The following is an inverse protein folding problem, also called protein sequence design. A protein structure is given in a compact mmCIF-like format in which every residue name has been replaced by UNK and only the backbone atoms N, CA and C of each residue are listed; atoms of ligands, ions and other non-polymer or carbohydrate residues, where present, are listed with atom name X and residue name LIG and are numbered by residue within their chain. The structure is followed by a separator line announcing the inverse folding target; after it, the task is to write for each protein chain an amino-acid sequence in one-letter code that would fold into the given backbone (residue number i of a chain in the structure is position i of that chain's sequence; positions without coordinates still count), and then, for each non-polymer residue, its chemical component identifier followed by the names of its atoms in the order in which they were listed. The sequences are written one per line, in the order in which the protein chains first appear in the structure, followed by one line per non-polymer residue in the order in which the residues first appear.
data_IF_843195368193
#
_entry.id   IF_843195368193
#
_cell.length_a   1.000
_cell.length_b   1.000
_cell.length_c   1.000
_cell.angle_alpha   90.00
_cell.angle_beta   90.00
_cell.angle_gamma   90.00
#
_symmetry.space_group_name_H-M   'P 1'
#
loop_
_entity.id
_entity.type
_entity.pdbx_description
1 polymer ?
#
# COMPACT_ATOMS: atom_id res chain seq x y z
N UNK A 1 -7.39 -25.46 31.59
CA UNK A 1 -7.93 -24.36 30.85
C UNK A 1 -7.12 -23.87 29.37
N UNK A 2 -7.78 -24.94 28.56
CA UNK A 2 -7.68 -25.06 27.43
C UNK A 2 -8.58 -23.82 26.25
N UNK A 3 -7.72 -23.44 25.58
CA UNK A 3 -8.31 -22.67 24.74
C UNK A 3 -7.99 -21.34 23.89
N UNK A 4 -7.39 -20.85 24.82
CA UNK A 4 -6.85 -18.89 24.35
C UNK A 4 -5.61 -19.06 23.77
N UNK A 5 -5.30 -17.71 23.04
CA UNK A 5 -3.96 -17.41 22.15
C UNK A 5 -3.53 -16.63 23.25
N UNK A 6 -2.04 -16.52 23.81
CA UNK A 6 -0.96 -15.73 24.21
C UNK A 6 -0.31 -15.00 23.40
N UNK A 7 -0.93 -13.59 23.37
CA UNK A 7 0.20 -12.66 22.82
C UNK A 7 0.78 -12.12 23.38
N UNK A 8 2.46 -11.87 23.18
CA UNK A 8 3.68 -11.43 23.80
C UNK A 8 3.40 -10.09 22.29
N UNK A 9 3.94 -9.01 23.58
CA UNK A 9 4.05 -7.57 23.08
C UNK A 9 4.98 -6.71 23.86
N UNK A 10 5.23 -5.78 23.54
CA UNK A 10 6.16 -4.80 23.94
C UNK A 10 5.59 -4.21 25.66
N UNK A 11 4.25 -4.27 26.00
CA UNK A 11 3.71 -4.09 27.24
C UNK A 11 2.95 -5.21 27.71
N UNK A 12 3.54 -6.50 28.26
CA UNK A 12 3.43 -7.92 28.53
C UNK A 12 2.49 -8.72 27.35
N UNK A 13 2.54 -9.51 28.43
CA UNK A 13 1.52 -10.64 27.40
C UNK A 13 -0.14 -10.59 27.53
N UNK A 14 -0.70 -10.66 26.68
CA UNK A 14 -2.28 -10.43 26.31
C UNK A 14 -2.21 -11.92 26.15
N UNK A 15 -3.80 -12.54 27.06
CA UNK A 15 -4.62 -13.66 26.56
C UNK A 15 -6.05 -13.08 25.86
N UNK A 16 -6.17 -13.92 24.84
CA UNK A 16 -7.24 -13.61 23.94
C UNK A 16 -8.06 -14.88 23.67
N UNK A 17 -9.42 -15.12 23.07
CA UNK A 17 -9.92 -16.15 22.09
C UNK A 17 -9.76 -16.35 20.97
N UNK A 18 -9.32 -14.77 20.31
CA UNK A 18 -9.20 -15.06 18.94
C UNK A 18 -9.04 -13.80 18.29
N UNK A 19 -7.90 -13.83 16.88
CA UNK A 19 -7.00 -12.88 16.97
C UNK A 19 -7.53 -12.47 15.13
N UNK A 20 -7.60 -10.73 14.79
CA UNK A 20 -7.90 -10.50 13.58
C UNK A 20 -6.60 -9.85 13.81
N UNK A 21 -6.09 -10.39 12.88
CA UNK A 21 -4.68 -9.29 12.25
C UNK A 21 -5.16 -8.44 11.55
N UNK A 22 -5.04 -7.09 11.04
CA UNK A 22 -5.06 -6.32 10.12
C UNK A 22 -3.68 -5.37 10.22
N UNK A 23 -2.63 -6.06 10.22
CA UNK A 23 -1.40 -4.89 10.59
C UNK A 23 -0.93 -4.76 8.89
N UNK A 24 -1.50 -4.75 8.43
CA UNK A 24 -1.29 -3.56 7.20
C UNK A 24 0.15 -3.69 6.22
N UNK A 25 0.93 -3.26 6.40
CA UNK A 25 2.76 -3.22 6.33
C UNK A 25 3.76 -4.16 6.75
N UNK A 26 2.76 -4.87 7.70
CA UNK A 26 3.31 -6.15 8.73
C UNK A 26 2.32 -7.13 8.60
N UNK A 27 1.46 -7.15 8.20
CA UNK A 27 0.25 -8.43 8.28
C UNK A 27 0.91 -9.72 7.60
N UNK A 28 2.05 -10.17 6.78
CA UNK A 28 2.31 -11.34 6.46
C UNK A 28 3.58 -12.11 7.41
N UNK A 29 3.74 -10.89 8.01
CA UNK A 29 5.29 -11.18 9.26
C UNK A 29 4.36 -11.85 10.67
N UNK A 30 3.54 -10.66 11.36
CA UNK A 30 2.52 -11.04 11.74
C UNK A 30 2.09 -12.23 12.06
N UNK A 31 1.31 -13.15 10.76
CA UNK A 31 1.02 -14.29 10.16
C UNK A 31 1.88 -15.27 10.62
N UNK A 32 3.13 -15.09 10.01
CA UNK A 32 4.16 -15.90 10.18
C UNK A 32 4.75 -16.02 12.02
N UNK A 33 4.32 -14.92 12.59
CA UNK A 33 4.72 -14.85 13.91
C UNK A 33 3.32 -16.19 14.41
N UNK A 34 2.40 -16.23 13.86
CA UNK A 34 1.46 -16.66 14.29
C UNK A 34 1.61 -18.48 13.95
N UNK A 35 2.57 -18.50 13.56
CA UNK A 35 3.14 -20.38 13.13
C UNK A 35 2.13 -20.68 11.58
N UNK A 36 1.78 -19.20 11.19
CA UNK A 36 1.12 -19.44 9.30
C UNK A 36 2.05 -19.21 8.72
N UNK A 37 1.63 -19.94 7.38
CA UNK A 37 2.75 -19.79 6.33
C UNK A 37 1.64 -18.82 4.98
N UNK A 38 1.78 -17.73 4.84
CA UNK A 38 1.58 -17.07 4.35
C UNK A 38 1.47 -17.20 2.45
N UNK A 39 0.37 -17.22 1.60
CA UNK A 39 0.63 -17.47 0.57
C UNK A 39 1.91 -16.73 -0.19
N UNK A 40 1.52 -15.49 0.02
CA UNK A 40 2.04 -14.04 -0.70
C UNK A 40 3.06 -13.45 0.47
N UNK A 41 3.70 -12.28 0.10
CA UNK A 41 4.65 -11.33 0.87
C UNK A 41 4.34 -9.93 0.49
N UNK A 42 4.20 -9.51 1.67
CA UNK A 42 4.22 -7.95 1.78
C UNK A 42 5.27 -7.00 0.63
N UNK A 43 5.04 -6.32 0.01
CA UNK A 43 6.42 -5.64 -0.88
C UNK A 43 5.67 -3.85 -0.84
N UNK A 44 6.20 -3.14 0.15
CA UNK A 44 6.14 -1.80 0.28
C UNK A 44 6.19 -0.97 -1.15
N UNK A 45 5.37 -0.29 -1.51
CA UNK A 45 4.95 0.55 -2.77
C UNK A 45 4.46 1.85 -1.93
N UNK A 46 6.23 2.64 -2.03
CA UNK A 46 5.69 4.64 -1.93
C UNK A 46 5.02 5.42 -2.95
N UNK A 47 4.21 5.98 -2.20
CA UNK A 47 3.37 6.96 -3.19
C UNK A 47 4.06 8.14 -2.68
N UNK A 48 4.67 9.22 -3.60
CA UNK A 48 5.02 10.47 -3.14
C UNK A 48 4.06 11.61 -3.98
N UNK A 49 3.64 12.59 -3.01
CA UNK A 49 2.86 13.53 -3.60
C UNK A 49 3.30 14.86 -3.76
N UNK A 50 2.89 15.65 -4.08
CA UNK A 50 3.01 17.04 -4.72
C UNK A 50 1.69 17.91 -4.06
N UNK A 51 1.95 19.03 -3.72
CA UNK A 51 0.42 19.64 -3.27
C UNK A 51 0.91 20.97 -4.01
N UNK A 52 -0.44 21.61 -4.76
CA UNK A 52 -1.01 22.92 -5.71
C UNK A 52 -0.37 23.89 -4.52
N UNK A 53 0.36 25.04 -4.91
CA UNK A 53 0.32 26.27 -4.01
C UNK A 53 -1.07 26.66 -3.92
N UNK A 54 -1.41 27.52 -2.74
CA UNK A 54 -2.60 28.13 -2.19
C UNK A 54 -2.97 29.23 -4.25
N UNK A 55 -2.44 29.35 -4.65
CA UNK A 55 -2.79 31.18 -5.10
C UNK A 55 -3.01 29.75 -6.76
N UNK A 56 -2.64 28.83 -7.06
CA UNK A 56 -3.23 27.68 -7.81
C UNK A 56 -4.22 26.69 -7.72
N UNK A 57 -4.95 26.71 -7.04
CA UNK A 57 -5.87 25.80 -6.32
C UNK A 57 -7.27 25.86 -6.81
N UNK A 58 -7.24 27.03 -7.91
CA UNK A 58 -8.63 27.15 -9.05
C UNK A 58 -8.57 26.19 -10.74
N UNK A 59 -6.94 25.70 -10.76
CA UNK A 59 -6.38 25.10 -11.54
C UNK A 59 -7.58 23.32 -11.42
N UNK A 60 -7.59 23.22 -9.98
CA UNK A 60 -8.19 21.59 -9.47
C UNK A 60 -9.54 21.86 -8.73
N UNK A 61 -10.64 21.54 -9.52
CA UNK A 61 -12.25 22.01 -9.09
C UNK A 61 -12.52 20.39 -8.41
N UNK A 62 -11.81 19.44 -8.86
CA UNK A 62 -11.81 18.27 -8.45
C UNK A 62 -10.94 16.48 -8.77
N UNK A 63 -11.69 15.76 -8.85
CA UNK A 63 -10.59 14.83 -9.44
C UNK A 63 -10.40 14.47 -10.61
N UNK A 64 -8.54 14.23 -11.25
CA UNK A 64 -8.55 14.05 -12.39
C UNK A 64 -7.73 13.17 -12.70
N UNK A 65 -7.61 11.86 -12.95
CA UNK A 65 -7.49 10.35 -13.40
C UNK A 65 -6.90 10.42 -14.90
N UNK A 66 -6.13 9.88 -14.74
CA UNK A 66 -6.01 9.42 -16.43
C UNK A 66 -6.58 7.88 -16.61
N UNK A 67 -6.85 7.39 -17.79
CA UNK A 67 -7.25 6.37 -18.42
C UNK A 67 -6.34 5.47 -17.40
N UNK A 68 -6.62 4.38 -17.08
CA UNK A 68 -6.07 2.88 -16.72
C UNK A 68 -5.13 1.83 -18.07
N UNK A 69 -3.53 2.10 -17.61
CA UNK A 69 -2.91 1.64 -18.66
C UNK A 69 -2.45 0.28 -17.78
N UNK A 70 -3.18 -0.81 -18.50
CA UNK A 70 -3.02 -2.35 -18.30
C UNK A 70 -1.87 -2.88 -18.30
N UNK A 71 -0.21 -2.18 -18.71
CA UNK A 71 1.31 -2.47 -18.86
C UNK A 71 1.58 -1.77 -17.60
N UNK A 72 0.54 -0.95 -16.50
CA UNK A 72 1.17 -0.31 -15.62
C UNK A 72 0.41 -0.80 -14.62
N UNK A 73 1.21 -1.49 -13.26
CA UNK A 73 0.55 -2.19 -12.11
C UNK A 73 -0.34 -0.88 -11.38
N UNK A 74 -0.11 0.19 -11.55
CA UNK A 74 -1.05 1.07 -10.75
C UNK A 74 -1.38 2.10 -11.55
N UNK A 75 -1.86 3.11 -11.36
CA UNK A 75 -2.90 4.05 -12.03
C UNK A 75 -2.18 4.87 -12.73
N UNK A 76 -0.81 5.36 -12.32
CA UNK A 76 0.21 6.87 -12.34
C UNK A 76 -0.02 7.87 -11.62
N UNK A 77 0.10 9.30 -12.15
CA UNK A 77 0.04 10.30 -11.86
C UNK A 77 -1.73 10.80 -11.58
N UNK A 78 -2.46 11.50 -10.53
CA UNK A 78 -3.33 11.87 -11.23
C UNK A 78 -3.46 12.83 -9.90
N UNK A 79 -4.72 13.75 -10.28
CA UNK A 79 -5.03 15.25 -8.99
C UNK A 79 -5.85 14.49 -8.10
N UNK A 80 -6.27 14.97 -6.90
CA UNK A 80 -7.11 15.05 -5.39
C UNK A 80 -7.23 15.77 -5.22
N UNK A 81 -8.88 16.54 -5.05
CA UNK A 81 -8.90 17.33 -4.21
C UNK A 81 -9.10 16.80 -2.61
N UNK A 82 -9.02 16.80 -1.70
CA UNK A 82 -8.94 16.25 -0.19
C UNK A 82 -10.02 16.93 -0.11
N UNK A 83 -10.81 16.48 1.27
CA UNK A 83 -11.43 17.05 1.91
C UNK A 83 -11.38 18.32 3.40
N UNK A 84 -10.11 18.26 3.15
CA UNK A 84 -9.74 19.21 3.81
C UNK A 84 -8.70 20.46 2.92
N UNK A 85 -9.29 20.40 1.50
CA UNK A 85 -9.63 21.58 0.34
C UNK A 85 -7.45 21.83 0.30
N UNK A 86 -7.06 20.17 0.11
CA UNK A 86 -6.06 20.47 -0.09
C UNK A 86 -5.79 19.74 -1.47
N UNK A 87 -4.67 20.37 -2.42
CA UNK A 87 -5.02 19.88 -3.92
C UNK A 87 -3.98 19.18 -3.73
N UNK A 88 -3.78 17.98 -4.49
CA UNK A 88 -2.49 16.75 -3.89
C UNK A 88 -2.43 16.28 -5.56
N UNK A 89 -1.35 16.25 -5.84
CA UNK A 89 -0.77 15.64 -7.80
C UNK A 89 0.04 14.56 -7.38
N UNK A 90 -0.17 13.79 -7.86
CA UNK A 90 0.62 12.50 -7.10
C UNK A 90 -0.65 10.86 -7.48
N UNK A 91 0.06 9.58 -6.57
CA UNK A 91 1.13 9.36 -6.22
C UNK A 91 1.75 8.84 -7.14
N UNK A 92 2.72 9.49 -7.65
CA UNK A 92 4.14 7.92 -8.39
C UNK A 92 3.86 6.70 -7.41
N UNK A 93 4.61 5.78 -7.39
CA UNK A 93 4.43 4.02 -6.99
C UNK A 93 5.87 3.80 -6.99
N UNK A 94 6.79 4.47 -6.48
CA UNK A 94 8.17 3.48 -6.26
C UNK A 94 8.41 2.65 -4.85
N UNK A 95 9.54 1.61 -5.51
CA UNK A 95 9.64 0.79 -4.51
C UNK A 95 10.17 1.15 -3.28
N UNK A 96 9.81 0.82 -1.91
CA UNK A 96 10.43 1.43 -0.59
C UNK A 96 11.25 0.11 -0.22
N UNK A 97 12.44 0.36 0.02
CA UNK A 97 13.09 -0.72 0.93
C UNK A 97 13.03 -0.46 2.62
N UNK A 98 11.75 -0.21 2.81
CA UNK A 98 11.11 -0.12 4.28
C UNK A 98 10.32 -0.17 4.28
N UNK A 99 9.25 -0.87 5.11
CA UNK A 99 8.32 -1.28 5.03
C UNK A 99 6.59 0.21 5.72
N UNK A 100 7.93 0.72 6.46
CA UNK A 100 7.20 1.92 6.99
C UNK A 100 8.56 3.17 6.60
N UNK A 101 8.38 2.91 5.19
CA UNK A 101 9.77 3.77 4.79
C UNK A 101 8.84 5.19 4.11
N UNK A 102 8.55 6.10 4.73
CA UNK A 102 7.48 7.45 4.60
C UNK A 102 8.72 8.69 3.90
N UNK A 103 10.03 8.19 4.00
CA UNK A 103 10.71 9.34 3.27
C UNK A 103 11.89 8.55 1.92
N UNK A 104 12.71 9.44 1.08
CA UNK A 104 13.30 8.85 0.13
C UNK A 104 14.53 7.79 0.60
N UNK A 105 14.83 8.01 1.76
CA UNK A 105 16.06 7.67 2.54
C UNK A 105 16.06 6.66 3.51
N UNK A 106 14.47 6.41 3.49
CA UNK A 106 14.17 5.47 4.46
C UNK A 106 14.45 3.77 4.09
N UNK A 107 15.44 3.17 5.25
CA UNK A 107 15.80 1.95 4.64
C UNK A 107 16.16 1.35 5.61
N UNK A 108 15.69 0.20 5.63
CA UNK A 108 15.81 -1.22 6.73
C UNK A 108 16.38 -2.14 5.96
N UNK A 109 17.74 -2.78 6.39
CA UNK A 109 18.01 -3.75 5.96
C UNK A 109 17.26 -5.29 5.85
N UNK A 110 16.34 -5.52 7.33
CA UNK A 110 15.84 -6.22 7.07
C UNK A 110 14.78 -6.72 6.04
N UNK A 111 13.77 -5.38 5.71
CA UNK A 111 12.55 -5.14 4.67
C UNK A 111 13.49 -5.28 3.39
N UNK A 112 14.52 -5.07 3.04
CA UNK A 112 14.90 -4.96 1.88
C UNK A 112 15.12 -6.44 1.72
N UNK A 113 15.86 -6.64 2.75
CA UNK A 113 16.37 -8.27 2.28
C UNK A 113 15.39 -9.09 1.93
N UNK A 114 14.48 -8.89 2.79
CA UNK A 114 12.92 -9.89 2.83
C UNK A 114 12.65 -9.51 1.40
N UNK A 115 12.14 -8.43 0.68
CA UNK A 115 12.02 -8.22 -0.43
C UNK A 115 13.13 -8.71 -1.64
N UNK A 116 13.88 -8.43 -1.66
CA UNK A 116 15.18 -8.63 -2.86
C UNK A 116 15.53 -10.33 -2.63
N UNK A 117 15.48 -11.17 -1.53
CA UNK A 117 15.89 -12.57 -1.70
C UNK A 117 14.29 -13.07 -1.77
N UNK A 118 12.99 -12.60 -1.92
CA UNK A 118 12.10 -13.28 -2.97
C UNK A 118 11.67 -13.42 -4.11
N UNK A 119 11.61 -14.38 -4.71
CA UNK A 119 11.82 -14.73 -6.12
C UNK A 119 10.53 -14.33 -7.05
N UNK A 120 9.55 -13.57 -6.74
CA UNK A 120 7.97 -13.20 -7.01
C UNK A 120 8.67 -11.75 -7.11
N UNK A 121 9.32 -11.20 -6.08
CA UNK A 121 9.83 -9.89 -6.70
C UNK A 121 10.62 -9.55 -8.08
N UNK A 122 11.34 -10.21 -7.75
CA UNK A 122 12.13 -10.53 -9.61
C UNK A 122 11.28 -10.95 -10.40
N UNK A 123 10.27 -11.63 -10.47
CA UNK A 123 9.17 -12.05 -11.70
C UNK A 123 8.70 -10.47 -11.88
N UNK A 124 8.20 -9.78 -11.10
CA UNK A 124 7.57 -8.62 -10.96
C UNK A 124 8.00 -7.68 -11.64
N UNK A 125 9.75 -7.31 -11.01
CA UNK A 125 10.72 -6.32 -11.38
C UNK A 125 11.07 -6.78 -13.32
N UNK A 126 10.74 -7.73 -13.45
CA UNK A 126 11.59 -8.31 -15.12
C UNK A 126 9.74 -8.21 -16.03
N UNK A 127 9.19 -8.28 -15.46
CA UNK A 127 7.68 -7.87 -16.20
C UNK A 127 7.40 -6.30 -16.09
N UNK A 128 8.08 -5.77 -15.44
CA UNK A 128 7.49 -4.11 -15.32
C UNK A 128 8.86 -3.33 -15.19
N UNK A 129 10.08 -3.52 -16.11
CA UNK A 129 11.36 -3.31 -15.30
C UNK A 129 11.22 -1.44 -16.31
N UNK A 130 10.81 -1.28 -17.31
CA UNK A 130 10.59 -0.01 -17.63
C UNK A 130 9.89 0.76 -17.05
N UNK A 131 8.72 0.50 -16.75
CA UNK A 131 7.54 1.13 -15.90
C UNK A 131 8.65 1.44 -14.64
N UNK A 132 8.98 0.57 -13.92
CA UNK A 132 9.91 0.70 -12.70
C UNK A 132 10.70 1.94 -12.57
N UNK A 133 11.63 2.08 -13.17
CA UNK A 133 12.96 2.87 -14.04
C UNK A 133 12.13 4.47 -14.06
N UNK A 134 11.31 4.44 -15.20
CA UNK A 134 9.91 5.16 -14.76
C UNK A 134 10.34 6.14 -13.32
N UNK A 135 9.17 4.88 -12.91
CA UNK A 135 8.91 5.82 -11.85
C UNK A 135 9.70 6.45 -10.90
N UNK A 136 10.71 5.43 -10.96
CA UNK A 136 12.34 5.82 -10.14
C UNK A 136 13.34 7.19 -10.47
N UNK A 137 12.70 7.32 -12.41
CA UNK A 137 12.98 8.46 -12.37
C UNK A 137 12.22 9.46 -11.97
N UNK A 138 11.10 9.65 -11.83
CA UNK A 138 9.76 10.52 -12.09
C UNK A 138 10.20 10.95 -10.67
N UNK A 139 10.29 9.99 -9.10
CA UNK A 139 10.59 10.34 -8.06
C UNK A 139 11.91 11.01 -7.86
N UNK A 140 12.94 10.90 -8.48
CA UNK A 140 14.24 11.96 -8.25
C UNK A 140 14.25 12.99 -9.12
N UNK A 141 13.10 13.08 -9.99
CA UNK A 141 13.16 14.09 -11.16
C UNK A 141 12.00 15.32 -11.02
N UNK A 142 11.42 16.12 -10.32
CA UNK A 142 10.33 17.44 -10.10
C UNK A 142 9.91 17.25 -11.52
N UNK A 143 10.60 17.50 -12.13
CA UNK A 143 10.84 18.45 -14.00
C UNK A 143 10.00 17.25 -14.42
N UNK A 144 10.61 15.66 -14.38
CA UNK A 144 9.77 14.59 -15.03
C UNK A 144 8.10 13.91 -14.32
N UNK A 145 8.28 14.61 -13.18
CA UNK A 145 6.89 13.93 -12.33
C UNK A 145 6.01 15.33 -12.87
N UNK A 146 6.22 16.65 -12.94
CA UNK A 146 5.79 17.68 -13.55
C UNK A 146 5.63 17.41 -15.14
N UNK A 147 5.98 16.92 -16.33
CA UNK A 147 5.62 16.72 -17.25
C UNK A 147 4.77 15.47 -17.51
N UNK A 148 5.09 15.03 -16.33
CA UNK A 148 3.68 13.24 -16.37
C UNK A 148 2.47 14.18 -15.84
N UNK A 149 2.32 14.95 -14.96
CA UNK A 149 1.32 15.54 -15.05
C UNK A 149 0.56 16.88 -15.66
N UNK A 150 1.29 17.30 -16.73
CA UNK A 150 0.83 18.14 -17.59
C UNK A 150 0.03 17.33 -18.89
N UNK A 151 0.31 16.24 -18.63
CA UNK A 151 -0.37 15.10 -20.03
C UNK A 151 -1.93 14.84 -19.43
N UNK A 152 -2.67 15.56 -18.33
CA UNK A 152 -3.51 15.83 -17.50
C UNK A 152 -4.04 17.50 -17.55
N UNK A 153 -3.13 18.32 -17.01
CA UNK A 153 -3.72 19.87 -16.64
C UNK A 153 -2.39 20.42 -16.88
N UNK A 154 -2.13 20.49 -18.66
CA UNK A 154 -1.17 21.31 -19.29
C UNK A 154 -0.51 22.81 -19.14
N UNK A 155 -2.03 23.38 -17.81
CA UNK A 155 -1.22 24.94 -17.49
C UNK A 155 -0.36 24.59 -16.01
N UNK A 156 -0.18 23.79 -15.70
CA UNK A 156 0.68 23.25 -14.42
C UNK A 156 1.77 23.65 -14.59
N UNK A 157 2.87 24.09 -13.88
CA UNK A 157 3.94 24.20 -13.75
C UNK A 157 5.09 23.79 -12.54
N UNK A 158 6.39 23.79 -12.56
CA UNK A 158 7.15 23.32 -11.26
C UNK A 158 6.74 24.28 -10.31
N UNK A 159 6.71 25.50 -10.33
CA UNK A 159 6.70 26.48 -9.36
C UNK A 159 4.96 26.60 -8.28
N UNK A 160 3.89 25.81 -9.29
CA UNK A 160 3.03 25.47 -8.60
C UNK A 160 2.41 24.48 -7.90
N UNK A 161 3.76 23.91 -7.70
CA UNK A 161 3.87 22.45 -7.00
C UNK A 161 4.78 22.59 -5.61
N UNK A 162 4.46 22.45 -4.55
CA UNK A 162 5.45 22.01 -3.41
C UNK A 162 5.03 20.65 -2.90
N UNK A 163 6.50 20.14 -2.31
CA UNK A 163 6.70 18.67 -1.46
C UNK A 163 5.31 18.45 -0.72
N UNK A 164 4.25 17.49 -0.69
CA UNK A 164 3.48 16.82 -0.24
C UNK A 164 3.49 15.94 0.98
N UNK A 165 2.70 15.01 1.41
CA UNK A 165 2.92 13.77 1.98
C UNK A 165 3.56 13.04 1.14
N UNK A 166 3.91 11.96 2.13
CA UNK A 166 3.49 10.43 1.46
C UNK A 166 2.73 9.10 2.01
N UNK A 167 2.39 7.98 1.34
CA UNK A 167 1.98 6.74 2.34
C UNK A 167 2.89 5.67 1.25
N UNK A 168 2.31 4.35 2.15
CA UNK A 168 3.02 3.30 1.41
C UNK A 168 2.27 2.31 1.81
N UNK A 169 1.94 1.93 0.58
CA UNK A 169 0.89 0.79 0.11
C UNK A 169 1.27 -0.61 0.58
N UNK A 170 0.82 -1.41 1.12
CA UNK A 170 1.21 -3.03 1.68
C UNK A 170 0.59 -3.56 0.52
N UNK A 171 1.50 -4.14 -1.02
CA UNK A 171 1.14 -4.75 -1.53
C UNK A 171 1.83 -6.17 -1.26
N UNK A 172 0.51 -7.09 -1.37
CA UNK A 172 0.49 -8.24 -1.42
C UNK A 172 1.09 -8.88 -3.29
N UNK A 173 1.96 -9.61 -2.80
CA UNK A 173 3.05 -9.93 -4.19
C UNK A 173 3.12 -11.70 -4.05
N UNK A 174 2.33 -12.48 -4.67
CA UNK A 174 2.07 -13.57 -4.82
C UNK A 174 3.60 -14.83 -5.47
N UNK A 175 3.70 -15.65 -5.61
CA UNK A 175 5.22 -16.31 -6.00
C UNK A 175 5.55 -16.19 -7.09
N UNK A 176 4.46 -16.36 -8.17
CA UNK A 176 4.22 -16.10 -9.48
C UNK A 176 4.95 -14.71 -10.06
N UNK A 177 4.78 -13.61 -9.06
CA UNK A 177 5.20 -12.33 -9.36
C UNK A 177 3.92 -11.24 -9.62
N UNK A 178 2.54 -11.88 -9.46
CA UNK A 178 1.40 -11.39 -9.86
C UNK A 178 0.83 -10.71 -8.27
N UNK A 179 0.69 -9.27 -8.45
CA UNK A 179 0.37 -8.41 -7.48
C UNK A 179 -1.24 -8.99 -6.69
N UNK A 180 -1.55 -9.36 -6.27
CA UNK A 180 -2.74 -9.30 -5.34
C UNK A 180 -3.95 -8.52 -5.55
N UNK A 181 -4.50 -8.43 -6.43
CA UNK A 181 -5.54 -6.58 -7.03
C UNK A 181 -6.55 -6.57 -6.12
N UNK A 182 -7.22 -8.31 -5.29
CA UNK A 182 -8.55 -8.53 -4.56
C UNK A 182 -7.91 -8.60 -3.11
N UNK A 183 -8.83 -8.67 -2.32
CA UNK A 183 -8.76 -8.95 -0.63
C UNK A 183 -8.37 -9.98 -0.42
N UNK A 184 -6.92 -10.39 0.58
CA UNK A 184 -6.68 -11.64 0.71
C UNK A 184 -6.88 -12.09 2.07
N UNK A 185 -7.36 -12.75 2.65
CA UNK A 185 -7.86 -13.04 3.95
C UNK A 185 -7.36 -14.57 4.15
N UNK A 186 -6.47 -14.97 5.18
CA UNK A 186 -5.98 -16.43 5.60
C UNK A 186 -6.93 -16.60 6.64
N UNK A 187 -7.69 -17.78 6.63
CA UNK A 187 -8.38 -18.43 8.29
C UNK A 187 -7.25 -19.46 8.93
N UNK A 188 -7.24 -19.57 10.09
CA UNK A 188 -6.51 -20.38 11.15
C UNK A 188 -7.35 -20.94 11.96
N UNK A 189 -7.16 -21.68 12.99
CA UNK A 189 -7.60 -22.13 14.24
C UNK A 189 -7.58 -20.84 14.89
N UNK A 190 -8.80 -19.98 15.50
CA UNK A 190 -9.02 -18.95 16.12
C UNK A 190 -8.23 -17.65 15.51
N UNK A 191 -7.72 -17.75 14.17
CA UNK A 191 -7.51 -16.40 13.79
C UNK A 191 -7.99 -15.98 12.22
N UNK A 192 -7.98 -14.63 12.57
CA UNK A 192 -8.22 -14.26 11.23
C UNK A 192 -7.01 -13.30 10.72
N UNK A 193 -6.35 -13.30 9.59
CA UNK A 193 -5.41 -12.66 8.98
C UNK A 193 -5.74 -11.62 7.85
N UNK A 194 -5.70 -10.68 7.55
CA UNK A 194 -6.21 -10.17 6.22
C UNK A 194 -4.62 -9.80 5.96
N UNK A 195 -3.96 -10.16 4.99
CA UNK A 195 -2.73 -9.88 4.02
C UNK A 195 -2.88 -8.90 3.37
N UNK A 196 -3.90 -8.63 2.54
CA UNK A 196 -4.41 -8.07 1.29
C UNK A 196 -5.17 -7.14 1.46
N UNK A 197 -5.37 -5.54 1.46
CA UNK A 197 -6.69 -4.70 1.73
C UNK A 197 -6.02 -3.60 0.55
N UNK A 198 -6.21 -4.24 -0.61
CA UNK A 198 -5.85 -3.07 -1.71
C UNK A 198 -7.06 -1.94 -1.91
N UNK A 199 -6.33 -0.92 -2.85
CA UNK A 199 -7.11 0.30 -2.97
C UNK A 199 -8.58 -0.49 -4.15
N UNK A 200 -10.09 0.29 -3.57
CA UNK A 200 -10.22 1.17 -2.80
C UNK A 200 -10.57 0.59 -1.53
N UNK A 201 -10.23 0.28 -0.58
CA UNK A 201 -10.32 -0.65 0.73
C UNK A 201 -10.74 0.44 1.41
N UNK A 202 -9.96 2.01 1.76
CA UNK A 202 -10.62 3.12 2.75
C UNK A 202 -12.11 3.13 2.49
N UNK A 203 -12.49 3.61 1.22
CA UNK A 203 -13.77 3.67 1.13
C UNK A 203 -14.61 2.45 0.87
N UNK A 204 -14.45 1.08 1.20
CA UNK A 204 -15.37 -0.10 0.71
C UNK A 204 -14.85 -0.40 2.52
N UNK A 205 -14.16 0.40 3.68
CA UNK A 205 -13.86 -0.21 4.75
C UNK A 205 -15.18 -0.86 5.78
N UNK A 206 -16.01 -0.20 5.75
CA UNK A 206 -17.74 0.00 5.95
C UNK A 206 -17.97 -1.92 5.51
N UNK A 207 -17.78 -1.84 4.44
CA UNK A 207 -18.20 -3.36 4.14
C UNK A 207 -17.52 -4.61 4.29
N UNK A 208 -16.01 -4.19 4.00
CA UNK A 208 -15.14 -5.23 4.35
C UNK A 208 -14.80 -5.64 5.95
N UNK A 209 -15.09 -4.82 6.94
CA UNK A 209 -15.70 -5.08 8.06
C UNK A 209 -16.49 -5.87 8.56
N UNK A 210 -17.94 -5.66 7.91
CA UNK A 210 -18.52 -6.15 8.00
C UNK A 210 -18.36 -7.83 7.66
N UNK A 211 -17.77 -7.93 6.46
CA UNK A 211 -17.61 -9.09 5.72
C UNK A 211 -16.64 -10.21 6.53
N UNK A 212 -15.42 -9.26 7.37
CA UNK A 212 -14.38 -10.26 8.15
C UNK A 212 -15.64 -9.96 9.47
N UNK A 213 -16.06 -9.70 9.84
CA UNK A 213 -16.66 -9.71 11.48
C UNK A 213 -17.90 -11.02 11.03
N UNK A 214 -18.40 -10.50 9.90
CA UNK A 214 -19.28 -12.31 9.77
C UNK A 214 -18.79 -13.28 9.86
N UNK A 215 -17.56 -12.95 9.33
CA UNK A 215 -16.19 -14.67 9.29
C UNK A 215 -15.82 -14.79 10.22
N UNK A 216 -15.69 -13.44 11.37
CA UNK A 216 -15.05 -13.73 12.97
C UNK A 216 -15.81 -14.67 13.64
N UNK A 217 -17.38 -14.59 13.50
CA UNK A 217 -18.23 -15.04 14.41
C UNK A 217 -17.98 -16.25 13.92
N UNK A 218 -18.08 -17.37 12.70
CA UNK A 218 -17.93 -18.35 12.47
C UNK A 218 -16.69 -19.44 12.69
N UNK A 219 -14.94 -18.60 12.46
CA UNK A 219 -14.06 -19.22 12.97
C UNK A 219 -13.72 -18.60 14.26
N UNK A 220 -14.36 -17.28 14.72
CA UNK A 220 -13.77 -17.70 16.07
C UNK A 220 -14.91 -17.72 17.61
N UNK A 221 -16.09 -18.65 16.70
CA UNK A 221 -17.21 -19.15 17.91
C UNK A 221 -17.93 -17.71 18.74
N UNK A 222 -17.66 -16.54 18.44
CA UNK A 222 -18.03 -15.18 18.71
C UNK A 222 -19.63 -15.35 18.67
N UNK A 223 -20.23 -16.58 18.53
CA UNK A 223 -22.08 -16.54 18.37
C UNK A 223 -22.66 -16.92 19.35
#
# INVERSE_FOLDING_TARGET
ETGGLLLETTRGVLRCRGLLNCGGLQSDRIARMCGITPRVRIVPFRGEYYELIPQRKELLKGLIYPVPDPRFPFLGVHFTRTVHDIREAGPNAVLALKREGYRKSSFNSRDAAETLMYFGFWRLALRYWKTGLEEMYRSFSKAAFVRALQRLMPEIRSEDLVPGGSGVRAQALAPDGTLVDDFLIQEAPGMIHVLNAPSPAATASISIGRAIASRAGQVLGLG
#
